data_IF_998694553412
#
_entry.id   IF_998694553412
#
_cell.length_a   1.000
_cell.length_b   1.000
_cell.length_c   1.000
_cell.angle_alpha   90.00
_cell.angle_beta   90.00
_cell.angle_gamma   90.00
#
_symmetry.space_group_name_H-M   'P 1'
#
loop_
_entity.id
_entity.type
_entity.pdbx_description
1 polymer ?
#
# COMPACT_ATOMS: atom_id res chain seq x y z
N UNK A 1 6.79 -12.82 -4.10
CA UNK A 1 6.95 -11.32 -3.62
C UNK A 1 8.41 -10.83 -3.90
N UNK A 2 8.32 -9.94 -4.95
CA UNK A 2 9.63 -9.38 -5.27
C UNK A 2 10.54 -8.64 -4.68
N UNK A 3 11.69 -8.07 -4.07
CA UNK A 3 12.40 -7.38 -3.42
C UNK A 3 13.77 -6.78 -4.37
N UNK A 4 14.59 -5.80 -4.18
CA UNK A 4 15.06 -5.77 -5.09
C UNK A 4 15.87 -4.17 -4.40
N UNK A 5 16.38 -3.82 -3.29
CA UNK A 5 17.18 -3.33 -2.82
C UNK A 5 15.95 -2.03 -1.94
N UNK A 6 15.32 -2.92 -1.09
CA UNK A 6 14.31 -2.33 -0.24
C UNK A 6 12.76 -2.12 -1.25
N UNK A 7 12.51 -2.50 -2.04
CA UNK A 7 11.66 -2.24 -3.41
C UNK A 7 10.99 -3.35 -2.74
N UNK A 8 9.81 -3.80 -3.03
CA UNK A 8 8.37 -4.87 -2.81
C UNK A 8 7.55 -5.06 -3.81
N UNK A 9 7.44 -5.75 -4.30
CA UNK A 9 6.05 -5.98 -5.28
C UNK A 9 5.33 -7.23 -4.38
N UNK A 10 3.69 -6.81 -4.19
CA UNK A 10 3.22 -7.12 -3.27
C UNK A 10 1.96 -7.68 -3.81
N UNK A 11 2.35 -7.83 -5.05
CA UNK A 11 0.77 -8.79 -6.47
C UNK A 11 -0.29 -7.03 -6.78
N UNK A 12 -1.23 -7.44 -6.62
CA UNK A 12 -2.12 -6.38 -7.12
C UNK A 12 -3.49 -6.82 -6.49
N UNK A 13 -4.11 -5.46 -6.63
CA UNK A 13 -5.21 -5.77 -5.79
C UNK A 13 -6.35 -5.31 -6.84
N UNK A 14 -7.99 -5.12 -6.25
CA UNK A 14 -8.80 -4.51 -6.94
C UNK A 14 -8.97 -3.92 -5.66
N UNK A 15 -10.28 -2.32 -6.97
CA UNK A 15 -10.77 -1.13 -6.25
C UNK A 15 -12.12 -1.51 -6.32
N UNK A 16 -12.28 -1.93 -5.02
CA UNK A 16 -13.98 -1.81 -4.45
C UNK A 16 -15.00 -1.13 -5.45
N UNK A 17 -16.07 -1.12 -4.98
CA UNK A 17 -17.19 0.03 -5.39
C UNK A 17 -16.86 1.12 -5.19
N UNK A 18 -16.77 1.74 -3.43
CA UNK A 18 -16.69 2.22 -3.12
C UNK A 18 -15.33 3.56 -2.63
N UNK A 19 -13.89 2.40 -4.11
CA UNK A 19 -12.57 3.25 -4.19
C UNK A 19 -11.92 2.39 -3.15
N UNK A 20 -12.56 1.60 -2.43
CA UNK A 20 -11.51 0.82 -1.43
C UNK A 20 -10.45 -0.03 -1.96
N UNK A 21 -9.44 -0.65 -1.18
CA UNK A 21 -8.60 -1.66 -1.54
C UNK A 21 -7.98 -2.19 -0.45
N UNK A 22 -7.84 -3.66 -0.46
CA UNK A 22 -7.53 -4.12 0.94
C UNK A 22 -5.96 -4.39 0.49
N UNK A 23 -4.87 -3.59 1.62
CA UNK A 23 -3.84 -3.77 1.83
C UNK A 23 -3.21 -5.36 1.87
N UNK A 24 -2.09 -5.60 0.89
CA UNK A 24 -2.14 -7.14 0.95
C UNK A 24 -1.42 -7.28 2.23
N UNK A 25 -1.70 -8.25 2.76
CA UNK A 25 -0.94 -9.00 3.88
C UNK A 25 0.57 -8.74 4.49
N UNK A 26 0.92 -8.77 2.99
CA UNK A 26 2.63 -9.45 3.38
C UNK A 26 2.92 -7.93 3.51
N UNK A 27 2.52 -7.00 2.47
CA UNK A 27 2.94 -5.23 3.11
C UNK A 27 2.60 -4.94 4.67
N UNK A 28 0.97 -4.98 5.15
CA UNK A 28 1.53 -5.07 7.00
C UNK A 28 2.41 -5.03 7.25
N UNK A 29 2.58 -6.41 6.91
CA UNK A 29 3.71 -6.91 7.98
C UNK A 29 5.39 -6.27 7.79
N UNK A 30 5.18 -6.03 6.43
CA UNK A 30 6.69 -5.53 6.13
C UNK A 30 6.33 -4.03 6.72
N UNK A 31 5.88 -3.18 6.58
CA UNK A 31 5.43 -1.79 7.04
C UNK A 31 4.74 -1.67 8.20
N UNK A 32 4.29 -2.41 8.57
CA UNK A 32 4.19 -2.69 10.17
C UNK A 32 2.40 -1.38 10.43
N UNK A 33 1.73 -2.16 9.55
CA UNK A 33 0.21 -1.45 9.22
C UNK A 33 -1.17 -2.10 9.49
N UNK A 34 -1.34 -1.64 10.79
CA UNK A 34 -2.00 -1.80 11.90
C UNK A 34 -3.75 -1.54 11.79
N UNK A 35 -4.69 -2.37 12.74
CA UNK A 35 -5.99 -1.32 12.36
C UNK A 35 -6.34 -0.27 13.02
N UNK A 36 -6.41 0.61 12.61
CA UNK A 36 -6.50 1.56 13.14
C UNK A 36 -5.56 3.01 13.11
N UNK A 37 -4.41 2.30 12.14
CA UNK A 37 -3.04 3.14 12.23
C UNK A 37 -3.76 4.19 11.27
N UNK A 38 -3.44 5.26 11.35
CA UNK A 38 -3.31 6.44 10.03
C UNK A 38 -2.53 6.33 9.12
N UNK A 39 -2.90 6.45 8.09
CA UNK A 39 -1.82 6.40 6.69
C UNK A 39 -2.27 7.63 5.83
N UNK A 40 -1.35 8.11 5.76
CA UNK A 40 -1.01 9.26 4.69
C UNK A 40 -1.07 9.07 3.23
N UNK A 41 -1.96 9.54 2.33
CA UNK A 41 -2.26 8.93 0.83
C UNK A 41 -1.79 10.51 -0.07
N UNK A 42 -0.87 10.07 -0.69
CA UNK A 42 0.34 10.81 -1.66
C UNK A 42 -0.05 10.64 -3.17
N UNK A 43 0.05 11.55 -3.79
CA UNK A 43 -0.35 11.07 -5.18
C UNK A 43 0.69 11.72 -5.85
N UNK A 44 0.53 11.37 -6.87
CA UNK A 44 2.01 12.10 -8.30
C UNK A 44 1.59 11.78 -9.95
N UNK A 45 1.29 12.97 -10.58
CA UNK A 45 0.86 12.59 -11.74
C UNK A 45 1.60 11.35 -12.67
N UNK A 46 2.87 11.31 -11.93
CA UNK A 46 3.59 10.39 -12.78
C UNK A 46 3.74 9.11 -12.54
N UNK A 47 3.42 8.81 -10.90
CA UNK A 47 4.14 7.58 -10.67
C UNK A 47 2.68 7.28 -9.88
N UNK A 48 1.78 7.91 -9.72
CA UNK A 48 0.17 7.41 -9.42
C UNK A 48 0.04 7.79 -7.53
N UNK A 49 -0.34 6.47 -6.71
CA UNK A 49 -0.93 6.89 -5.50
C UNK A 49 0.42 6.60 -4.63
N UNK A 50 0.67 6.97 -3.50
CA UNK A 50 1.42 5.94 -2.31
C UNK A 50 0.48 6.31 -1.60
N UNK A 51 0.89 5.45 -0.38
CA UNK A 51 0.66 5.01 0.96
C UNK A 51 1.30 4.90 1.91
N UNK A 52 1.66 5.88 3.35
CA UNK A 52 2.39 5.67 3.97
C UNK A 52 2.08 6.13 5.65
N UNK A 53 2.23 5.34 6.31
CA UNK A 53 2.13 5.67 7.97
C UNK A 53 2.45 6.94 8.16
N UNK A 54 1.64 7.68 8.67
CA UNK A 54 1.81 9.28 9.89
C UNK A 54 2.83 9.13 10.24
#
# INVERSE_FOLDING_TARGET
METTKGHYIFGTVKVGERGQIIIPKEARQVFDIKAGDTLIVLGDEKWGIAVTKA
#
